data_IF_692338546139
#
_entry.id   IF_692338546139
#
_cell.length_a   1.000
_cell.length_b   1.000
_cell.length_c   1.000
_cell.angle_alpha   90.00
_cell.angle_beta   90.00
_cell.angle_gamma   90.00
#
_symmetry.space_group_name_H-M   'P 1'
#
loop_
_entity.id
_entity.type
_entity.pdbx_description
1 polymer ?
#
# COMPACT_ATOMS: atom_id res chain seq x y z
N UNK A 1 23.77 -12.29 4.93
CA UNK A 1 22.53 -13.70 4.65
C UNK A 1 22.36 -13.70 3.14
N UNK A 2 23.04 -13.65 2.29
CA UNK A 2 23.19 -14.22 1.04
C UNK A 2 21.97 -13.69 0.20
N UNK A 3 20.78 -13.09 0.50
CA UNK A 3 19.89 -12.85 -0.21
C UNK A 3 20.14 -11.02 -0.78
N UNK A 4 21.04 -10.65 -1.19
CA UNK A 4 21.02 -9.59 -2.32
C UNK A 4 20.20 -9.71 -2.77
N UNK A 5 19.18 -8.35 -2.77
CA UNK A 5 18.56 -8.01 -4.29
C UNK A 5 19.48 -8.19 -5.75
N UNK A 6 18.76 -8.43 -6.63
CA UNK A 6 19.07 -8.35 -8.30
C UNK A 6 19.18 -6.79 -8.84
N UNK A 7 18.11 -6.15 -8.28
CA UNK A 7 17.49 -4.70 -8.28
C UNK A 7 17.20 -4.08 -7.24
N UNK A 8 17.03 -2.80 -7.09
CA UNK A 8 16.97 -1.52 -6.03
C UNK A 8 17.77 -1.44 -5.45
N UNK A 9 17.74 -1.14 -4.29
CA UNK A 9 18.82 -0.64 -3.36
C UNK A 9 20.31 -1.79 -2.59
N UNK A 10 21.22 -1.57 -2.82
CA UNK A 10 22.27 -2.74 -2.26
C UNK A 10 22.97 -1.52 -1.06
N UNK A 11 23.83 -2.09 -0.34
CA UNK A 11 24.80 -1.16 0.27
C UNK A 11 26.44 -1.88 -0.64
N UNK A 12 27.39 -0.84 -0.77
CA UNK A 12 28.26 -1.30 -1.64
C UNK A 12 29.23 -0.68 -0.49
N UNK A 13 30.34 -1.04 -0.19
CA UNK A 13 31.39 -0.35 0.53
C UNK A 13 31.24 0.92 1.26
N UNK A 14 29.70 0.21 2.47
CA UNK A 14 28.79 1.36 3.31
C UNK A 14 28.28 2.53 2.33
N UNK A 15 28.13 2.79 1.32
CA UNK A 15 27.20 3.40 0.66
C UNK A 15 26.31 2.73 0.04
N UNK A 16 24.76 3.82 -0.09
CA UNK A 16 23.57 2.93 -0.72
C UNK A 16 23.22 3.24 -2.28
N UNK A 17 23.63 2.44 -2.55
CA UNK A 17 23.27 2.70 -4.69
C UNK A 17 22.22 1.68 -4.37
N UNK A 18 21.86 2.60 -5.92
CA UNK A 18 20.68 1.50 -6.74
C UNK A 18 20.98 1.12 -7.80
N UNK A 19 20.44 -0.19 -7.92
CA UNK A 19 21.23 -1.20 -8.96
C UNK A 19 20.22 -1.49 -9.75
N UNK A 20 20.24 -2.08 -10.85
CA UNK A 20 18.67 -2.24 -12.16
C UNK A 20 18.47 -1.20 -12.82
N UNK A 21 18.16 -1.70 -14.00
CA UNK A 21 17.43 -1.11 -15.44
C UNK A 21 16.09 0.03 -14.85
N UNK A 22 14.98 -0.86 -13.88
CA UNK A 22 13.94 -0.16 -13.90
C UNK A 22 13.98 0.73 -12.71
N UNK A 23 14.62 1.96 -12.49
CA UNK A 23 14.54 2.69 -11.33
C UNK A 23 14.39 4.04 -12.16
N UNK A 24 13.94 4.74 -11.31
CA UNK A 24 14.79 5.11 -9.90
C UNK A 24 13.97 4.29 -9.00
N UNK A 25 14.17 3.77 -7.81
CA UNK A 25 13.60 2.87 -7.05
C UNK A 25 13.48 3.50 -5.87
N UNK A 26 13.81 5.12 -5.56
CA UNK A 26 13.65 6.05 -4.40
C UNK A 26 12.04 6.57 -4.82
N UNK A 27 11.22 6.30 -4.15
CA UNK A 27 9.78 7.09 -3.88
C UNK A 27 10.15 8.62 -4.90
N UNK A 28 10.52 9.06 -4.01
CA UNK A 28 10.33 10.67 -4.20
C UNK A 28 11.11 11.17 -5.15
N UNK A 29 11.32 10.22 -6.16
CA UNK A 29 12.13 10.59 -7.36
C UNK A 29 11.23 10.50 -8.37
N UNK A 30 10.03 9.48 -8.37
CA UNK A 30 8.59 9.15 -8.86
C UNK A 30 7.51 9.96 -8.88
N UNK A 31 7.87 11.07 -8.29
CA UNK A 31 6.11 11.85 -7.84
C UNK A 31 5.43 12.29 -9.06
N UNK A 32 6.12 12.68 -9.88
CA UNK A 32 5.24 12.68 -11.17
C UNK A 32 4.86 11.72 -11.87
N UNK A 33 5.06 11.06 -12.02
CA UNK A 33 4.76 9.05 -12.13
C UNK A 33 3.32 9.07 -11.49
N UNK A 34 3.43 9.01 -10.26
CA UNK A 34 2.45 8.93 -9.64
C UNK A 34 1.15 9.70 -9.70
N UNK A 35 1.45 11.22 -10.19
CA UNK A 35 0.55 12.13 -10.18
C UNK A 35 -0.24 11.80 -11.29
N UNK A 36 0.47 11.40 -12.77
CA UNK A 36 0.35 10.97 -13.88
C UNK A 36 -0.91 10.22 -13.66
N UNK A 37 -0.85 8.80 -13.13
CA UNK A 37 -1.54 7.62 -12.34
C UNK A 37 -2.99 7.93 -11.92
N UNK A 38 -2.71 9.00 -11.03
CA UNK A 38 -3.82 9.50 -10.23
C UNK A 38 -4.77 9.97 -10.67
N UNK A 39 -4.19 11.28 -11.55
CA UNK A 39 -5.29 12.12 -12.33
C UNK A 39 -6.08 11.42 -13.76
N UNK A 40 -4.96 10.28 -14.13
CA UNK A 40 -5.29 9.35 -15.25
C UNK A 40 -6.70 8.77 -14.73
N UNK A 41 -6.54 8.21 -12.69
CA UNK A 41 -7.77 7.76 -12.63
C UNK A 41 -8.89 8.03 -12.04
N UNK A 42 -8.22 9.54 -11.98
CA UNK A 42 -9.87 11.22 -12.24
C UNK A 42 -10.57 11.03 -13.19
N UNK A 43 -9.83 11.20 -14.41
CA UNK A 43 -9.98 11.04 -16.04
C UNK A 43 -11.40 9.89 -16.49
N UNK A 44 -10.53 8.94 -15.96
CA UNK A 44 -11.46 7.24 -16.06
C UNK A 44 -12.60 7.33 -15.65
N UNK A 45 -12.88 8.43 -14.65
CA UNK A 45 -13.89 8.12 -13.19
C UNK A 45 -13.68 7.14 -12.34
N UNK A 46 -12.68 6.60 -12.00
CA UNK A 46 -11.86 5.22 -11.37
C UNK A 46 -11.24 6.42 -9.61
N UNK A 47 -11.43 7.78 -9.88
CA UNK A 47 -11.29 8.65 -8.68
C UNK A 47 -11.56 9.92 -8.75
N UNK A 48 -11.30 10.70 -7.45
CA UNK A 48 -12.38 11.70 -7.59
C UNK A 48 -11.31 12.63 -6.24
N UNK A 49 -11.35 14.32 -7.01
CA UNK A 49 -11.30 14.79 -5.74
C UNK A 49 -11.93 15.53 -4.56
N UNK A 50 -11.29 15.54 -3.34
CA UNK A 50 -11.92 15.50 -2.26
C UNK A 50 -11.31 16.85 -1.52
N UNK A 51 -11.90 17.83 -1.17
CA UNK A 51 -11.55 18.81 -0.45
C UNK A 51 -12.29 18.80 0.91
N UNK A 52 -12.82 18.40 1.28
CA UNK A 52 -13.01 18.15 3.04
C UNK A 52 -12.08 18.40 3.99
N UNK A 53 -12.25 18.96 4.85
CA UNK A 53 -11.20 19.57 5.84
C UNK A 53 -10.73 18.30 6.95
N UNK A 54 -9.54 18.46 7.89
CA UNK A 54 -9.59 17.59 8.85
C UNK A 54 -10.64 17.43 9.86
N UNK A 55 -11.45 18.74 9.95
CA UNK A 55 -12.25 18.86 11.15
C UNK A 55 -13.62 17.87 10.96
N UNK A 56 -14.00 18.72 9.47
CA UNK A 56 -15.08 17.66 8.89
C UNK A 56 -14.95 16.26 8.99
N UNK A 57 -13.93 15.32 8.59
CA UNK A 57 -13.44 13.98 8.57
C UNK A 57 -13.45 13.61 10.27
N UNK A 58 -12.67 14.30 10.86
CA UNK A 58 -12.47 13.66 12.25
C UNK A 58 -14.30 14.06 12.87
N UNK A 59 -14.80 14.50 12.65
CA UNK A 59 -16.50 14.90 12.98
C UNK A 59 -17.23 13.40 12.55
N UNK A 60 -17.47 13.66 11.36
CA UNK A 60 -17.72 12.13 10.66
C UNK A 60 -17.08 10.92 11.78
N UNK A 61 -15.50 10.83 12.07
CA UNK A 61 -15.11 9.39 12.14
C UNK A 61 -15.76 9.67 13.79
N UNK A 62 -15.82 10.36 14.82
CA UNK A 62 -16.29 10.46 15.90
C UNK A 62 -17.63 9.93 16.16
N UNK A 63 -18.64 10.21 14.91
CA UNK A 63 -19.92 10.29 14.69
C UNK A 63 -20.61 8.60 14.24
N UNK A 64 -19.22 8.18 13.77
CA UNK A 64 -19.23 6.68 12.89
C UNK A 64 -18.96 6.18 14.55
N UNK A 65 -17.66 6.07 15.21
CA UNK A 65 -17.07 5.63 16.18
C UNK A 65 -18.80 5.36 17.46
N UNK A 66 -19.12 6.39 17.76
CA UNK A 66 -20.19 6.34 18.81
C UNK A 66 -21.47 5.85 17.95
N UNK A 67 -21.58 6.05 17.03
CA UNK A 67 -22.68 4.57 16.77
C UNK A 67 -22.18 3.06 16.28
N UNK A 68 -20.46 3.33 17.17
CA UNK A 68 -20.18 1.58 16.81
C UNK A 68 -19.96 1.14 15.15
N UNK A 69 -19.84 1.92 14.14
CA UNK A 69 -20.16 1.63 12.91
C UNK A 69 -18.47 1.82 12.49
N UNK A 70 -18.18 0.93 11.93
CA UNK A 70 -16.66 0.91 11.28
C UNK A 70 -16.20 2.68 10.64
N UNK A 71 -14.93 3.24 11.08
CA UNK A 71 -14.78 4.52 10.23
C UNK A 71 -15.26 4.22 8.36
N UNK A 72 -15.37 5.01 8.07
CA UNK A 72 -15.69 5.39 6.41
C UNK A 72 -15.45 6.74 6.02
N UNK A 73 -14.92 7.42 4.90
CA UNK A 73 -15.28 8.38 4.23
C UNK A 73 -16.78 8.06 3.85
N UNK A 74 -17.65 9.24 3.85
CA UNK A 74 -18.68 9.01 3.43
C UNK A 74 -19.13 9.78 2.04
N UNK A 75 -18.22 9.98 1.02
CA UNK A 75 -17.89 10.01 -0.21
C UNK A 75 -19.05 11.21 -0.44
N UNK A 76 -18.48 12.67 0.63
CA UNK A 76 -19.55 13.74 0.09
C UNK A 76 -18.94 14.75 -1.10
N UNK A 77 -17.70 14.20 -1.53
CA UNK A 77 -17.21 14.74 -2.15
C UNK A 77 -17.04 13.90 -4.29
N UNK A 78 -17.84 12.89 -3.95
CA UNK A 78 -17.42 11.61 -5.11
C UNK A 78 -18.87 12.14 -6.42
N UNK A 79 -19.54 13.08 -5.74
CA UNK A 79 -20.75 13.54 -7.06
C UNK A 79 -20.56 14.94 -7.23
N UNK A 80 -19.79 15.26 -6.85
CA UNK A 80 -19.64 16.99 -6.75
C UNK A 80 -19.87 17.33 -8.63
N UNK A 81 -20.25 18.04 -8.82
CA UNK A 81 -20.49 18.57 -10.11
C UNK A 81 -19.38 19.09 -11.03
N UNK A 82 -18.88 19.09 -12.12
CA UNK A 82 -17.43 19.53 -12.57
C UNK A 82 -17.61 21.36 -12.61
N UNK A 83 -18.12 21.38 -12.46
CA UNK A 83 -18.03 23.11 -12.55
C UNK A 83 -17.70 23.71 -10.60
N UNK A 84 -18.11 22.93 -10.06
CA UNK A 84 -17.92 23.17 -8.82
C UNK A 84 -16.46 22.42 -8.45
N UNK A 85 -16.03 21.26 -9.07
CA UNK A 85 -14.52 21.38 -8.97
C UNK A 85 -13.47 22.18 -10.06
N UNK A 86 -13.93 22.66 -10.25
CA UNK A 86 -13.26 23.65 -11.48
C UNK A 86 -13.13 24.81 -10.95
N UNK A 87 -13.72 25.16 -10.20
CA UNK A 87 -14.16 26.69 -9.35
C UNK A 87 -12.84 26.23 -8.03
N UNK A 88 -13.26 25.14 -7.50
CA UNK A 88 -12.45 24.94 -6.03
C UNK A 88 -10.67 24.49 -6.59
N UNK A 89 -10.65 23.96 -7.98
CA UNK A 89 -9.34 23.80 -8.24
C UNK A 89 -8.64 25.21 -8.79
N UNK A 90 -9.60 25.89 -9.58
CA UNK A 90 -9.18 27.66 -9.61
C UNK A 90 -8.84 28.42 -8.74
N UNK A 91 -9.60 28.41 -7.76
CA UNK A 91 -9.26 29.13 -6.00
C UNK A 91 -8.20 28.39 -5.36
N UNK A 92 -7.34 27.80 -5.96
CA UNK A 92 -6.06 26.71 -5.21
C UNK A 92 -7.08 26.01 -3.85
N UNK A 93 -7.85 25.80 -3.82
CA UNK A 93 -8.55 25.06 -2.35
C UNK A 93 -7.77 23.97 -2.55
N UNK A 94 -7.18 23.50 -1.31
CA UNK A 94 -6.45 22.11 -1.53
C UNK A 94 -7.21 20.87 -1.17
N UNK A 95 -6.85 20.01 -1.92
CA UNK A 95 -7.36 18.78 -2.40
C UNK A 95 -6.56 17.57 -2.06
N UNK A 96 -6.98 16.16 -1.74
CA UNK A 96 -6.35 15.10 -2.29
C UNK A 96 -7.27 14.60 -3.59
N UNK A 97 -6.64 13.14 -3.65
CA UNK A 97 -7.58 12.27 -4.34
C UNK A 97 -7.69 11.42 -3.55
N UNK A 98 -9.00 10.54 -3.82
CA UNK A 98 -9.39 9.02 -3.42
C UNK A 98 -9.69 8.49 -4.86
N UNK A 99 -9.58 7.22 -4.30
CA UNK A 99 -10.01 6.46 -5.41
C UNK A 99 -11.80 5.89 -4.93
N UNK A 100 -12.37 5.81 -6.23
CA UNK A 100 -13.74 5.39 -5.86
C UNK A 100 -13.61 3.83 -6.02
N UNK A 101 -14.17 3.16 -5.15
CA UNK A 101 -14.05 2.06 -4.66
C UNK A 101 -15.31 1.37 -5.51
N UNK A 102 -15.80 0.28 -6.44
CA UNK A 102 -16.71 -0.06 -6.96
C UNK A 102 -17.52 -0.61 -6.60
N UNK A 103 -18.55 -1.61 -6.61
CA UNK A 103 -19.31 -2.39 -5.93
C UNK A 103 -18.79 -3.91 -6.03
N UNK A 104 -19.03 -4.58 -5.50
CA UNK A 104 -18.67 -6.18 -5.80
C UNK A 104 -17.31 -7.03 -5.02
N UNK A 105 -16.67 -7.81 -5.40
CA UNK A 105 -16.00 -8.44 -4.27
C UNK A 105 -14.76 -8.70 -4.97
N UNK A 106 -13.65 -8.32 -3.95
CA UNK A 106 -12.02 -9.01 -4.60
C UNK A 106 -11.91 -10.50 -4.04
N UNK A 107 -11.30 -11.24 -5.24
CA UNK A 107 -10.87 -12.86 -4.90
C UNK A 107 -9.52 -12.57 -4.79
N UNK A 108 -8.94 -12.88 -3.67
CA UNK A 108 -7.19 -13.00 -4.03
C UNK A 108 -6.84 -14.88 -3.67
N UNK A 109 -6.44 -14.76 -4.91
CA UNK A 109 -5.71 -15.99 -5.03
C UNK A 109 -4.08 -16.42 -4.40
N UNK A 110 -3.97 -16.11 -2.79
CA UNK A 110 -3.03 -16.25 -2.20
C UNK A 110 -2.13 -17.53 -2.22
N UNK A 111 -0.99 -17.27 -2.18
CA UNK A 111 -0.38 -18.45 -2.39
C UNK A 111 0.12 -19.03 -1.04
N UNK A 112 0.07 -18.78 -0.03
CA UNK A 112 0.20 -18.89 1.22
C UNK A 112 -1.09 -19.26 1.73
N UNK A 113 -2.01 -18.43 1.93
CA UNK A 113 -3.33 -18.65 2.67
C UNK A 113 -4.29 -18.94 1.85
N UNK A 114 -4.02 -19.02 0.57
CA UNK A 114 -5.38 -19.47 -0.81
C UNK A 114 -6.16 -19.02 -0.87
N UNK A 115 -7.52 -18.58 -1.27
CA UNK A 115 -8.45 -17.98 -1.69
C UNK A 115 -8.90 -17.67 -0.68
N UNK A 116 -9.25 -16.11 -0.56
CA UNK A 116 -9.57 -14.89 0.26
C UNK A 116 -10.49 -14.39 -0.66
N UNK A 117 -11.62 -13.87 0.14
CA UNK A 117 -12.86 -13.07 -0.50
C UNK A 117 -12.89 -12.03 0.40
N UNK A 118 -12.61 -10.85 -0.41
CA UNK A 118 -13.37 -9.22 0.51
C UNK A 118 -14.13 -8.72 -0.03
N UNK A 119 -15.41 -8.18 0.36
CA UNK A 119 -16.35 -7.57 0.21
C UNK A 119 -16.12 -5.92 -0.50
N UNK A 120 -16.48 -5.24 -1.36
CA UNK A 120 -15.96 -3.71 -1.62
C UNK A 120 -16.52 -3.17 -0.55
N UNK A 121 -17.85 -3.62 0.31
CA UNK A 121 -18.57 -2.83 0.94
C UNK A 121 -17.59 -2.42 2.49
N UNK A 122 -16.76 -3.17 2.92
CA UNK A 122 -15.72 -3.40 3.72
C UNK A 122 -14.37 -2.65 3.46
N UNK A 123 -14.51 -2.12 1.73
CA UNK A 123 -12.86 -1.02 1.78
C UNK A 123 -13.71 0.48 1.41
N UNK A 124 -12.82 1.30 2.20
CA UNK A 124 -12.83 2.65 1.95
C UNK A 124 -12.52 3.09 0.98
N UNK A 125 -12.84 4.23 0.61
CA UNK A 125 -12.44 4.78 -0.38
C UNK A 125 -11.27 6.05 0.02
N UNK A 126 -10.12 5.15 -0.41
CA UNK A 126 -8.92 5.76 0.53
C UNK A 126 -8.03 6.83 -0.22
N UNK A 127 -7.78 7.59 0.50
CA UNK A 127 -6.64 9.10 -0.28
C UNK A 127 -5.77 8.22 -1.09
N UNK A 128 -5.53 8.14 -2.00
CA UNK A 128 -3.98 7.90 -3.34
C UNK A 128 -3.37 8.75 -3.40
N UNK A 129 -3.78 10.22 -3.43
CA UNK A 129 -2.66 11.43 -3.13
C UNK A 129 -3.19 12.12 -2.44
N UNK A 130 -2.31 12.80 -1.74
CA UNK A 130 -2.62 13.50 -0.41
C UNK A 130 -2.23 15.19 -1.22
N UNK A 131 -2.71 16.21 -0.54
CA UNK A 131 -2.29 17.55 -0.83
C UNK A 131 -0.72 17.86 -1.20
N UNK A 132 0.28 17.35 -0.30
CA UNK A 132 1.39 17.63 -0.56
C UNK A 132 2.05 17.20 -2.20
N UNK A 133 1.18 16.28 -3.28
CA UNK A 133 1.82 15.57 -4.33
C UNK A 133 2.08 13.94 -3.86
N UNK A 134 2.56 14.01 -2.23
CA UNK A 134 2.91 12.85 -2.43
C UNK A 134 1.59 11.77 -2.66
N UNK A 135 2.09 10.66 -3.47
CA UNK A 135 1.02 9.37 -3.04
C UNK A 135 1.22 8.96 -1.88
N UNK A 136 -0.01 8.05 -1.47
CA UNK A 136 -0.23 7.31 -0.35
C UNK A 136 0.94 6.27 -0.89
N UNK A 137 0.89 4.82 -0.19
CA UNK A 137 1.64 3.74 -0.40
C UNK A 137 0.83 3.07 -0.52
N UNK A 138 -0.49 3.44 -1.20
CA UNK A 138 -1.59 2.33 -1.65
C UNK A 138 -1.43 2.51 -3.55
N UNK A 139 -0.93 3.06 -3.89
CA UNK A 139 -1.07 4.31 -4.91
C UNK A 139 0.13 4.27 -5.80
N UNK A 140 1.41 3.98 -4.90
CA UNK A 140 2.44 3.69 -4.65
C UNK A 140 3.06 2.68 -5.22
N UNK A 141 2.93 1.88 -4.21
CA UNK A 141 3.01 0.19 -4.62
C UNK A 141 2.57 -0.02 -5.83
N UNK A 142 1.10 0.10 -6.22
CA UNK A 142 0.77 -0.60 -7.71
C UNK A 142 1.29 0.33 -8.65
N UNK A 143 1.92 1.10 -8.56
CA UNK A 143 2.50 1.97 -9.64
C UNK A 143 3.83 1.51 -9.79
N UNK A 144 4.57 1.17 -8.83
CA UNK A 144 6.18 0.69 -8.55
C UNK A 144 5.83 -0.90 -9.00
N UNK A 145 5.19 -1.84 -8.42
CA UNK A 145 4.97 -2.67 -9.01
C UNK A 145 4.79 -3.06 -10.24
N UNK A 146 4.26 -2.37 -10.88
CA UNK A 146 3.39 -2.41 -12.64
C UNK A 146 5.02 -2.01 -13.24
N UNK A 147 5.59 -1.02 -13.03
CA UNK A 147 6.78 -0.33 -13.85
C UNK A 147 8.01 -0.88 -13.50
N UNK A 148 7.47 -1.60 -12.10
CA UNK A 148 9.53 -2.46 -11.74
C UNK A 148 9.09 -4.24 -11.88
N UNK A 149 7.98 -4.29 -12.99
CA UNK A 149 7.73 -5.91 -13.63
C UNK A 149 7.35 -6.57 -12.25
N UNK A 150 7.18 -6.40 -11.12
CA UNK A 150 7.04 -6.85 -9.95
C UNK A 150 5.76 -8.13 -10.11
N UNK A 151 6.78 -9.56 -10.39
CA UNK A 151 5.53 -11.34 -10.63
C UNK A 151 4.83 -11.37 -9.60
N UNK A 152 5.76 -10.90 -8.17
CA UNK A 152 5.04 -11.68 -7.06
C UNK A 152 5.12 -10.80 -6.10
N UNK A 153 4.52 -10.92 -4.93
CA UNK A 153 4.84 -10.02 -3.68
C UNK A 153 4.34 -10.72 -2.63
N UNK A 154 5.60 -10.66 -1.85
CA UNK A 154 5.72 -11.38 -0.48
C UNK A 154 5.91 -10.71 0.31
N UNK A 155 5.05 -10.46 1.33
CA UNK A 155 4.65 -9.27 2.87
C UNK A 155 4.23 -10.58 3.63
N UNK A 156 3.92 -9.30 4.78
CA UNK A 156 3.52 -9.74 6.11
C UNK A 156 1.76 -9.54 5.95
N UNK A 157 1.28 -10.85 6.81
CA UNK A 157 -0.51 -10.66 6.43
C UNK A 157 -1.02 -10.09 7.09
N UNK A 158 -0.66 -9.13 7.94
CA UNK A 158 -1.11 -7.29 8.45
C UNK A 158 -1.29 -6.89 6.93
N UNK A 159 -0.43 -6.96 5.90
CA UNK A 159 -1.31 -6.59 4.71
C UNK A 159 -2.39 -7.07 3.92
N UNK A 160 -2.86 -8.21 4.47
CA UNK A 160 -3.75 -9.14 3.33
C UNK A 160 -5.07 -7.82 3.24
N UNK A 161 -5.62 -7.23 4.59
CA UNK A 161 -6.59 -6.57 4.53
C UNK A 161 -6.49 -5.00 3.41
N UNK A 162 -5.37 -4.90 2.84
CA UNK A 162 -4.99 -3.84 1.76
C UNK A 162 -5.11 -4.04 0.73
N UNK A 163 -4.97 -5.75 0.54
CA UNK A 163 -5.04 -6.46 -0.70
C UNK A 163 -5.98 -6.18 -2.09
N UNK A 164 -7.38 -6.12 -1.37
CA UNK A 164 -8.05 -5.63 -2.37
C UNK A 164 -8.53 -4.06 -3.07
N UNK A 165 -7.61 -2.80 -2.13
CA UNK A 165 -7.28 -1.94 -2.30
C UNK A 165 -6.31 -2.13 -3.42
N UNK A 166 -5.29 -2.52 -3.62
CA UNK A 166 -4.41 -2.67 -5.03
C UNK A 166 -4.85 -3.61 -5.74
N UNK A 167 -5.73 -4.53 -5.89
CA UNK A 167 -6.40 -5.17 -6.94
C UNK A 167 -7.42 -4.53 -7.68
N UNK A 168 -7.88 -3.63 -7.17
CA UNK A 168 -8.99 -2.74 -7.39
C UNK A 168 -7.96 -1.56 -8.27
N UNK A 169 -7.34 -1.16 -8.18
CA UNK A 169 -6.17 -0.30 -8.67
C UNK A 169 -5.71 -0.54 -9.65
N UNK A 170 -4.98 -2.01 -9.75
CA UNK A 170 -4.33 -2.42 -10.66
C UNK A 170 -5.85 -2.86 -12.08
N UNK A 171 -6.66 -3.28 -11.69
CA UNK A 171 -8.05 -3.46 -12.34
C UNK A 171 -8.30 -1.79 -13.23
N UNK A 172 -8.53 -0.96 -12.20
CA UNK A 172 -8.87 0.48 -12.46
C UNK A 172 -7.78 0.90 -13.57
N UNK A 173 -6.69 0.71 -13.82
CA UNK A 173 -5.05 0.84 -14.54
C UNK A 173 -5.39 0.23 -16.03
N UNK A 174 -6.20 -1.01 -15.90
CA UNK A 174 -5.90 -1.67 -16.90
C UNK A 174 -4.89 -2.56 -16.90
N UNK A 175 -4.10 -2.49 -15.64
CA UNK A 175 -3.00 -3.92 -14.91
C UNK A 175 -2.85 -4.85 -14.82
N UNK A 176 -2.60 -6.14 -15.12
CA UNK A 176 -2.51 -6.97 -14.38
C UNK A 176 -1.85 -7.58 -13.05
N UNK A 177 -2.57 -7.60 -12.19
CA UNK A 177 -1.78 -7.67 -10.61
C UNK A 177 -0.88 -8.61 -10.42
N UNK A 178 0.48 -8.77 -9.67
CA UNK A 178 1.16 -9.61 -9.59
C UNK A 178 0.43 -10.80 -8.36
N UNK A 179 1.42 -11.45 -8.33
CA UNK A 179 1.20 -12.89 -7.45
C UNK A 179 1.03 -12.46 -5.69
N UNK A 180 0.07 -13.01 -5.23
CA UNK A 180 0.45 -12.24 -3.84
C UNK A 180 0.93 -13.51 -2.68
N UNK A 181 1.84 -13.22 -1.61
CA UNK A 181 2.03 -14.42 -0.80
C UNK A 181 1.92 -13.59 0.37
N UNK A 182 1.21 -14.21 1.36
CA UNK A 182 0.86 -13.08 2.72
C UNK A 182 1.60 -14.05 3.85
N UNK A 183 2.85 -13.80 4.13
CA UNK A 183 3.50 -15.15 5.33
C UNK A 183 2.91 -14.42 6.83
N UNK A 184 2.75 -15.21 7.60
CA UNK A 184 2.43 -14.82 9.32
C UNK A 184 3.67 -14.34 9.99
N UNK A 185 2.85 -13.38 10.83
CA UNK A 185 3.88 -12.78 11.64
C UNK A 185 4.54 -13.63 12.29
N UNK A 186 5.62 -12.99 12.91
CA UNK A 186 6.36 -13.18 13.69
C UNK A 186 6.14 -12.74 15.06
N UNK A 187 6.04 -13.74 15.96
CA UNK A 187 5.46 -13.27 17.63
C UNK A 187 6.31 -13.74 18.44
N UNK A 188 5.90 -12.17 19.94
CA UNK A 188 6.49 -12.34 20.98
C UNK A 188 5.33 -13.65 21.49
N UNK A 189 6.61 -14.03 22.80
CA UNK A 189 5.65 -15.18 23.69
C UNK A 189 4.70 -15.33 24.07
N UNK A 190 4.36 -13.72 24.47
CA UNK A 190 2.95 -13.26 24.35
C UNK A 190 1.38 -12.88 23.74
N UNK A 191 2.48 -13.55 22.44
CA UNK A 191 1.62 -13.39 21.26
C UNK A 191 1.25 -11.84 20.31
N UNK A 192 2.19 -11.16 20.93
CA UNK A 192 2.21 -9.84 20.31
C UNK A 192 3.20 -9.71 19.50
N UNK A 193 2.89 -8.99 18.30
CA UNK A 193 3.77 -8.87 17.26
C UNK A 193 5.46 -8.39 17.35
N UNK A 194 5.53 -9.11 16.94
CA UNK A 194 7.42 -8.47 17.09
C UNK A 194 7.92 -7.31 16.24
N UNK A 195 8.28 -6.55 17.37
CA UNK A 195 8.04 -5.28 16.40
C UNK A 195 9.63 -4.77 17.12
N UNK A 196 10.41 -3.48 16.39
CA UNK A 196 11.65 -3.10 16.23
C UNK A 196 11.50 -1.75 18.08
N UNK A 197 10.57 -1.39 18.36
CA UNK A 197 10.88 -1.02 19.45
C UNK A 197 10.76 -1.80 21.16
N UNK A 198 10.78 -3.41 20.67
CA UNK A 198 10.99 -4.43 21.83
C UNK A 198 12.26 -5.15 21.62
N UNK A 199 13.86 -4.52 20.99
CA UNK A 199 14.67 -5.14 20.74
C UNK A 199 15.18 -5.70 19.74
N UNK A 200 16.20 -6.11 19.36
CA UNK A 200 16.78 -6.95 18.19
C UNK A 200 15.75 -7.39 17.47
N UNK A 201 15.45 -6.90 16.20
CA UNK A 201 14.48 -7.83 15.52
C UNK A 201 15.06 -7.49 13.70
N UNK A 202 16.07 -6.97 14.01
CA UNK A 202 16.72 -6.91 12.70
C UNK A 202 17.90 -7.98 12.56
N UNK A 203 18.18 -8.29 10.97
CA UNK A 203 19.15 -9.92 10.84
C UNK A 203 20.11 -9.46 11.69
N UNK A 204 20.85 -8.57 11.74
CA UNK A 204 22.16 -8.49 11.69
C UNK A 204 22.05 -8.73 12.91
N UNK A 205 21.13 -8.09 14.24
CA UNK A 205 20.91 -8.89 15.77
C UNK A 205 20.98 -10.24 15.78
N UNK A 206 20.50 -11.15 15.12
CA UNK A 206 21.13 -12.54 14.94
C UNK A 206 22.29 -13.10 14.14
N UNK A 207 22.72 -12.47 13.64
CA UNK A 207 24.55 -12.66 13.35
C UNK A 207 25.34 -11.78 14.39
N UNK A 208 25.12 -10.85 15.42
CA UNK A 208 25.39 -10.43 16.17
C UNK A 208 25.21 -11.59 16.94
N UNK A 209 24.24 -12.10 17.71
CA UNK A 209 23.87 -13.02 19.07
C UNK A 209 24.89 -14.03 18.20
N UNK A 210 25.66 -14.55 16.94
CA UNK A 210 26.49 -15.50 16.76
C UNK A 210 25.52 -16.76 15.78
N UNK A 211 24.53 -16.12 15.62
CA UNK A 211 23.50 -17.28 14.29
C UNK A 211 24.13 -17.41 13.11
N UNK A 212 24.21 -18.47 12.72
CA UNK A 212 25.29 -18.93 11.18
C UNK A 212 23.64 -18.45 10.11
N UNK A 213 23.85 -17.48 8.98
CA UNK A 213 23.33 -16.69 8.01
C UNK A 213 22.23 -17.99 7.54
N UNK A 214 23.07 -19.24 7.18
CA UNK A 214 22.14 -20.05 6.80
C UNK A 214 20.46 -20.75 7.60
N UNK A 215 21.12 -21.09 9.32
CA UNK A 215 19.93 -21.23 9.96
C UNK A 215 18.89 -19.51 9.71
N UNK A 216 19.19 -18.53 9.77
CA UNK A 216 18.04 -17.18 9.64
C UNK A 216 17.38 -17.75 8.47
N UNK A 217 18.46 -17.82 7.39
CA UNK A 217 17.52 -18.08 5.90
C UNK A 217 16.78 -19.28 5.90
N UNK A 218 16.78 -20.55 6.52
CA UNK A 218 16.16 -21.51 7.38
C UNK A 218 14.78 -21.30 7.71
N UNK A 219 15.09 -20.59 8.80
CA UNK A 219 14.24 -20.30 9.67
C UNK A 219 13.18 -19.63 8.68
N UNK A 220 13.32 -18.36 8.31
CA UNK A 220 12.71 -17.32 7.56
C UNK A 220 11.91 -18.12 6.75
N UNK A 221 12.13 -19.25 5.97
CA UNK A 221 12.05 -20.07 4.59
C UNK A 221 10.24 -20.72 5.45
N UNK A 222 10.93 -21.04 6.72
CA UNK A 222 9.55 -22.21 7.10
C UNK A 222 8.23 -21.51 7.30
N UNK A 223 8.22 -20.32 7.28
CA UNK A 223 6.99 -18.74 7.10
C UNK A 223 5.91 -18.97 6.19
N UNK A 224 6.64 -19.60 5.34
CA UNK A 224 5.87 -19.47 3.75
C UNK A 224 5.55 -21.45 3.63
N UNK A 225 5.98 -22.28 4.33
CA UNK A 225 6.02 -23.66 4.30
C UNK A 225 5.09 -24.26 5.30
N UNK A 226 3.51 -24.15 5.43
CA UNK A 226 2.71 -24.94 6.23
C UNK A 226 2.28 -26.11 5.49
#
# INVERSE_FOLDING_TARGET
VGADPDEGFSYVDGELIERGDLGPYQQSKRLDLYRKYALKLVDDGNAYYCFCSRERLDEIRKAQQKAKQQPKYDRHCCDLEKEDIEQKLASDTPYVIRMKVPEGKSKIQDMIRGEVVIDHSEVDDQVILKSDGFPTYHLAVVVDDHFMEITTVIRGEEWLPSTPKHLILFNMLGWDAPKFAHVPLLLNPDKSKLSKRQGDVAAESYLDRGYVPEAIVNFVSTLGYN
#
